data_IF_054338949809
#
_entry.id   IF_054338949809
#
_cell.length_a   1.000
_cell.length_b   1.000
_cell.length_c   1.000
_cell.angle_alpha   90.00
_cell.angle_beta   90.00
_cell.angle_gamma   90.00
#
_symmetry.space_group_name_H-M   'P 1'
#
loop_
_entity.id
_entity.type
_entity.pdbx_description
1 polymer ?
#
# COMPACT_ATOMS: atom_id res chain seq x y z
N UNK A 1 -26.97 14.61 19.37
CA UNK A 1 -26.02 13.82 17.74
C UNK A 1 -24.91 15.13 17.40
N UNK A 2 -24.05 13.77 17.78
CA UNK A 2 -22.44 14.61 17.41
C UNK A 2 -22.63 14.96 16.08
N UNK A 3 -21.86 15.80 16.07
CA UNK A 3 -21.89 16.68 14.05
C UNK A 3 -20.39 15.53 13.97
N UNK A 4 -19.51 15.13 14.53
CA UNK A 4 -18.19 14.92 13.95
C UNK A 4 -17.71 13.95 15.18
N UNK A 5 -17.62 12.41 14.77
CA UNK A 5 -16.45 11.44 15.70
C UNK A 5 -15.27 11.67 15.31
N UNK A 6 -14.24 11.84 16.15
CA UNK A 6 -13.13 11.47 16.39
C UNK A 6 -12.53 10.27 17.12
N UNK A 7 -11.46 9.60 16.30
CA UNK A 7 -11.47 8.10 16.28
C UNK A 7 -9.92 7.45 16.54
N UNK A 8 -9.15 7.54 17.56
CA UNK A 8 -8.07 7.47 17.22
C UNK A 8 -7.61 5.50 17.30
N UNK A 9 -7.06 5.13 16.07
CA UNK A 9 -6.72 3.72 15.72
C UNK A 9 -8.07 2.89 16.34
N UNK A 10 -9.35 2.88 16.10
CA UNK A 10 -10.66 2.34 16.44
C UNK A 10 -10.69 1.15 16.04
N UNK A 11 -9.84 0.23 14.93
CA UNK A 11 -9.77 -1.25 14.54
C UNK A 11 -8.63 -1.78 15.39
N UNK A 12 -7.99 -1.15 16.21
CA UNK A 12 -6.96 -1.57 16.67
C UNK A 12 -6.92 -2.61 17.93
N UNK A 13 -6.42 -4.00 17.97
CA UNK A 13 -6.94 -4.98 18.97
C UNK A 13 -7.70 -5.96 18.85
N UNK A 14 -8.59 -5.52 17.30
CA UNK A 14 -9.70 -5.96 17.38
C UNK A 14 -9.52 -7.50 15.96
N UNK A 15 -10.07 -8.68 15.96
CA UNK A 15 -9.93 -9.52 15.39
C UNK A 15 -10.81 -9.25 13.79
N UNK A 16 -10.14 -9.65 12.54
CA UNK A 16 -10.51 -9.42 11.38
C UNK A 16 -12.08 -8.95 11.23
N UNK A 17 -12.87 -9.88 11.92
CA UNK A 17 -14.49 -10.02 11.40
C UNK A 17 -15.00 -8.53 12.19
N UNK A 18 -14.23 -8.69 13.41
CA UNK A 18 -15.00 -6.96 14.60
C UNK A 18 -14.63 -5.67 14.11
N UNK A 19 -13.08 -5.74 13.12
CA UNK A 19 -12.99 -4.65 12.58
C UNK A 19 -13.78 -4.14 11.34
N UNK A 20 -13.92 -5.23 10.62
CA UNK A 20 -14.89 -5.18 9.07
C UNK A 20 -16.70 -4.74 9.82
N UNK A 21 -17.15 -4.86 10.91
CA UNK A 21 -17.84 -4.80 11.56
C UNK A 21 -18.61 -3.31 11.97
N UNK A 22 -16.78 -3.00 12.47
CA UNK A 22 -16.82 -1.39 12.84
C UNK A 22 -16.81 -0.79 11.58
N UNK A 23 -15.78 -0.73 10.81
CA UNK A 23 -15.89 -0.16 9.38
C UNK A 23 -16.97 0.20 8.81
N UNK A 24 -17.75 -0.92 8.77
CA UNK A 24 -19.45 -0.65 8.19
C UNK A 24 -20.26 0.17 8.87
N UNK A 25 -20.29 -0.38 9.98
CA UNK A 25 -20.94 0.72 11.25
C UNK A 25 -20.50 2.51 11.23
N UNK A 26 -19.17 2.41 11.11
CA UNK A 26 -18.54 3.89 10.93
C UNK A 26 -19.08 4.48 9.30
N UNK A 27 -19.17 3.76 7.98
CA UNK A 27 -19.64 3.70 7.55
C UNK A 27 -20.96 4.15 7.23
N UNK A 28 -22.62 3.71 7.63
CA UNK A 28 -23.40 3.70 7.99
C UNK A 28 -23.54 5.00 8.33
N UNK A 29 -22.84 5.42 9.30
CA UNK A 29 -23.13 6.73 10.37
C UNK A 29 -22.73 8.11 9.33
N UNK A 30 -22.03 8.00 8.61
CA UNK A 30 -21.25 8.31 7.36
C UNK A 30 -21.94 9.04 6.63
N UNK A 31 -23.58 8.29 5.96
CA UNK A 31 -23.83 8.16 4.97
C UNK A 31 -25.48 8.59 5.68
N UNK A 32 -25.41 8.29 6.95
CA UNK A 32 -26.35 9.65 7.69
C UNK A 32 -26.06 10.84 8.02
N UNK A 33 -24.86 11.34 7.88
CA UNK A 33 -24.33 12.82 7.72
C UNK A 33 -23.31 13.14 8.70
N UNK A 34 -22.91 11.95 9.94
CA UNK A 34 -21.63 12.08 10.78
C UNK A 34 -20.55 12.25 10.06
N UNK A 35 -19.78 13.44 9.96
CA UNK A 35 -18.43 13.35 9.43
C UNK A 35 -17.64 12.54 10.96
N UNK A 36 -16.69 11.44 10.23
CA UNK A 36 -15.72 10.78 10.96
C UNK A 36 -14.13 11.18 10.33
N UNK A 37 -13.46 11.00 11.78
CA UNK A 37 -11.83 11.27 11.18
C UNK A 37 -11.56 10.49 12.36
N UNK A 38 -10.80 9.55 11.36
CA UNK A 38 -9.73 8.18 12.35
C UNK A 38 -8.76 8.28 11.84
N UNK A 39 -7.60 7.92 13.14
CA UNK A 39 -6.15 7.77 12.39
C UNK A 39 -6.14 5.66 12.23
N UNK A 40 -5.29 5.60 11.61
CA UNK A 40 -4.97 4.13 11.53
C UNK A 40 -3.76 3.81 11.00
N UNK A 41 -2.56 2.69 11.10
CA UNK A 41 -1.83 2.23 10.41
C UNK A 41 -2.34 1.17 9.48
N UNK A 42 -3.23 1.01 9.03
CA UNK A 42 -3.80 -0.35 8.03
C UNK A 42 -3.86 0.72 6.78
N UNK A 43 -3.75 0.55 5.97
CA UNK A 43 -3.40 1.22 4.07
C UNK A 43 -4.84 0.54 4.07
N UNK A 44 -5.76 -0.27 4.19
CA UNK A 44 -7.00 -1.12 3.47
C UNK A 44 -8.03 -0.48 4.40
N UNK A 45 -7.69 0.07 5.23
CA UNK A 45 -8.82 0.82 6.03
C UNK A 45 -8.77 2.46 5.97
N UNK A 46 -7.86 2.67 5.26
CA UNK A 46 -7.61 4.09 5.07
C UNK A 46 -8.33 4.53 3.64
N UNK A 47 -7.91 3.37 2.36
CA UNK A 47 -8.50 3.19 1.19
C UNK A 47 -10.16 3.41 1.32
N UNK A 48 -10.57 2.76 2.34
CA UNK A 48 -12.28 2.48 2.79
C UNK A 48 -12.52 4.47 2.94
N UNK A 49 -11.97 5.15 3.28
CA UNK A 49 -12.11 6.31 3.33
C UNK A 49 -12.40 7.58 2.14
N UNK A 50 -13.27 8.46 2.22
CA UNK A 50 -13.45 9.81 1.09
C UNK A 50 -12.19 10.40 0.45
N UNK A 51 -11.14 10.68 1.84
CA UNK A 51 -10.39 11.28 1.68
C UNK A 51 -9.36 10.94 2.78
N UNK A 52 -7.78 10.87 2.69
CA UNK A 52 -6.68 10.50 3.56
C UNK A 52 -5.62 11.62 3.77
N UNK A 53 -5.06 12.10 4.45
CA UNK A 53 -4.06 12.49 4.94
C UNK A 53 -2.94 11.51 5.11
N UNK A 54 -1.94 11.58 4.52
CA UNK A 54 -0.82 10.94 5.00
C UNK A 54 0.22 11.27 5.87
N UNK A 55 0.42 11.17 7.51
CA UNK A 55 1.29 12.05 8.18
C UNK A 55 2.34 11.36 8.68
N UNK A 56 3.88 12.19 7.94
CA UNK A 56 5.00 11.51 8.12
C UNK A 56 6.12 12.52 9.41
N UNK A 57 6.53 12.75 10.01
CA UNK A 57 7.56 13.28 11.00
C UNK A 57 6.58 14.44 11.58
N UNK A 58 5.36 14.29 11.86
CA UNK A 58 4.46 15.43 12.64
C UNK A 58 3.78 16.20 11.65
N UNK A 59 4.13 15.98 9.84
CA UNK A 59 3.35 16.49 9.01
C UNK A 59 2.66 16.34 8.15
N UNK A 60 1.32 16.26 7.50
CA UNK A 60 0.65 16.07 6.41
C UNK A 60 1.10 16.35 4.96
N UNK A 61 1.72 15.09 4.55
CA UNK A 61 2.88 15.38 3.19
C UNK A 61 2.08 15.05 2.31
N UNK A 62 1.32 14.66 2.01
CA UNK A 62 0.00 14.56 1.48
C UNK A 62 -1.42 14.90 1.66
N UNK A 63 -2.67 14.69 0.71
CA UNK A 63 -3.98 14.63 0.84
C UNK A 63 -4.50 14.80 -0.13
N UNK A 64 -5.91 13.69 0.01
CA UNK A 64 -6.51 13.50 -1.31
C UNK A 64 -7.61 12.23 -1.28
N UNK A 65 -8.51 11.92 -2.50
CA UNK A 65 -9.14 10.36 -2.01
C UNK A 65 -8.18 9.69 -2.47
N UNK A 66 -8.26 8.26 -1.64
CA UNK A 66 -6.96 7.42 -2.28
C UNK A 66 -6.72 6.96 -3.28
N UNK A 67 -8.00 6.88 -4.16
CA UNK A 67 -7.88 6.68 -5.81
C UNK A 67 -6.83 7.35 -6.53
N UNK A 68 -7.02 8.78 -6.10
CA UNK A 68 -6.14 9.49 -6.78
C UNK A 68 -5.26 9.60 -6.40
N UNK A 69 -4.79 9.83 -4.71
CA UNK A 69 -2.91 9.37 -4.45
C UNK A 69 -2.59 7.91 -5.57
N UNK A 70 -3.28 7.10 -5.16
CA UNK A 70 -2.96 5.71 -5.39
C UNK A 70 -2.46 5.84 -7.00
N UNK A 71 -3.12 6.40 -7.86
CA UNK A 71 -3.04 6.85 -9.37
C UNK A 71 -2.04 7.86 -9.81
N UNK A 72 -1.54 8.90 -8.71
CA UNK A 72 -0.24 9.58 -8.64
C UNK A 72 0.67 9.02 -8.92
N UNK A 73 0.91 8.67 -7.53
CA UNK A 73 1.92 8.36 -6.29
C UNK A 73 2.86 6.64 -6.96
N UNK A 74 1.60 5.98 -6.97
CA UNK A 74 2.20 4.75 -7.11
C UNK A 74 0.98 4.04 -8.21
N UNK A 75 1.33 3.95 -9.61
CA UNK A 75 0.32 3.81 -10.49
C UNK A 75 0.13 2.00 -10.80
N UNK A 76 1.29 1.75 -10.80
CA UNK A 76 1.60 0.42 -11.45
C UNK A 76 2.02 -0.40 -10.46
N UNK A 77 1.69 -2.05 -10.44
CA UNK A 77 2.40 -2.95 -9.86
C UNK A 77 3.74 -2.91 -9.73
N UNK A 78 4.42 -3.88 -8.59
CA UNK A 78 5.42 -4.03 -8.47
C UNK A 78 6.01 -5.10 -8.46
N UNK A 79 7.39 -5.84 -8.81
CA UNK A 79 7.57 -7.52 -8.37
C UNK A 79 8.56 -7.12 -7.90
N UNK A 80 8.86 -7.54 -6.37
CA UNK A 80 9.86 -7.71 -5.49
C UNK A 80 10.48 -8.94 -5.68
N UNK A 81 11.99 -9.18 -5.45
CA UNK A 81 12.47 -10.66 -5.87
C UNK A 81 13.47 -10.30 -5.18
N UNK A 82 13.97 -11.25 -4.22
CA UNK A 82 14.71 -11.44 -3.27
C UNK A 82 15.66 -12.51 -3.89
N UNK A 83 17.26 -12.51 -4.14
CA UNK A 83 17.81 -13.24 -4.98
C UNK A 83 19.34 -12.70 -4.75
N UNK A 84 20.12 -14.38 -4.52
CA UNK A 84 22.04 -13.95 -4.54
C UNK A 84 22.52 -12.69 -5.14
N UNK A 85 21.56 -12.77 -6.61
CA UNK A 85 21.98 -11.79 -7.79
C UNK A 85 20.73 -11.46 -8.47
N UNK A 86 21.01 -10.53 -9.31
CA UNK A 86 19.72 -9.72 -10.21
C UNK A 86 20.22 -10.18 -11.74
N UNK A 87 19.12 -10.50 -12.67
CA UNK A 87 19.69 -10.60 -14.18
C UNK A 87 20.16 -9.35 -14.30
N UNK A 88 21.08 -9.17 -15.71
CA UNK A 88 21.89 -7.92 -16.17
C UNK A 88 20.48 -7.72 -17.41
N UNK A 89 19.68 -8.62 -18.01
CA UNK A 89 19.01 -8.00 -18.68
C UNK A 89 17.54 -7.54 -18.26
N UNK A 90 17.05 -6.94 -17.14
CA UNK A 90 16.62 -6.55 -16.34
C UNK A 90 16.97 -5.36 -15.47
N UNK A 91 15.93 -4.28 -16.21
CA UNK A 91 16.54 -2.58 -15.11
C UNK A 91 15.73 -3.21 -14.09
N UNK A 92 15.95 -3.10 -12.41
CA UNK A 92 15.49 -2.95 -11.75
C UNK A 92 15.27 -1.50 -11.17
N UNK A 93 13.96 -0.92 -10.98
CA UNK A 93 13.75 0.45 -10.22
C UNK A 93 14.68 1.01 -9.10
N UNK A 94 15.01 -0.21 -8.13
CA UNK A 94 14.88 -0.58 -6.80
C UNK A 94 16.62 -1.78 -6.90
N UNK A 95 17.33 -1.64 -6.31
CA UNK A 95 18.31 -2.59 -6.35
C UNK A 95 19.09 -2.17 -4.37
N UNK A 96 18.74 -2.95 -3.84
CA UNK A 96 19.29 -3.03 -2.59
C UNK A 96 19.65 -4.46 -1.80
N UNK A 97 20.81 -4.56 -1.75
CA UNK A 97 21.53 -5.98 -1.02
C UNK A 97 20.51 -7.49 -1.32
N UNK A 98 20.09 -7.89 -2.33
CA UNK A 98 19.85 -9.02 -2.77
C UNK A 98 18.21 -8.84 -2.99
N UNK A 99 17.94 -7.61 -2.64
CA UNK A 99 16.39 -7.23 -3.27
C UNK A 99 16.49 -6.50 -4.36
N UNK A 100 15.54 -6.74 -5.31
CA UNK A 100 15.39 -6.10 -6.46
C UNK A 100 13.97 -5.35 -6.50
N UNK A 101 13.66 -4.64 -6.54
CA UNK A 101 11.98 -3.82 -6.92
C UNK A 101 11.84 -3.65 -8.93
N UNK A 102 10.84 -4.17 -9.26
CA UNK A 102 10.91 -3.92 -11.03
C UNK A 102 9.53 -3.42 -11.23
N UNK A 103 9.25 -2.26 -11.57
CA UNK A 103 8.02 -2.13 -12.25
C UNK A 103 7.22 -2.74 -13.05
N UNK A 104 5.96 -3.08 -12.95
CA UNK A 104 4.99 -4.05 -14.39
C UNK A 104 4.28 -3.53 -14.29
N UNK A 105 3.47 -3.53 -16.09
CA UNK A 105 2.67 -2.82 -16.08
C UNK A 105 1.15 -4.14 -15.50
N UNK A 106 1.46 -5.22 -15.51
CA UNK A 106 0.56 -6.31 -14.70
C UNK A 106 1.03 -7.53 -14.35
N UNK A 107 -0.17 -8.48 -14.16
CA UNK A 107 0.18 -9.98 -13.35
C UNK A 107 1.23 -10.80 -14.83
N UNK A 108 1.15 -10.83 -16.13
CA UNK A 108 1.62 -11.15 -17.21
C UNK A 108 2.80 -11.09 -16.79
N UNK A 109 3.60 -9.64 -16.86
CA UNK A 109 4.62 -8.96 -17.17
C UNK A 109 5.45 -9.47 -15.66
N UNK A 110 4.47 -9.29 -14.94
CA UNK A 110 5.48 -10.24 -13.32
C UNK A 110 6.10 -11.63 -13.45
N UNK A 111 5.08 -12.34 -14.54
CA UNK A 111 5.54 -13.61 -14.96
C UNK A 111 6.81 -13.90 -15.60
N UNK A 112 7.09 -12.56 -16.54
CA UNK A 112 8.34 -12.74 -17.38
C UNK A 112 9.47 -11.70 -16.24
N UNK A 113 9.11 -11.44 -15.22
CA UNK A 113 10.31 -11.07 -14.43
C UNK A 113 10.93 -12.36 -14.05
N UNK A 114 9.74 -13.55 -13.56
CA UNK A 114 10.29 -14.39 -13.06
C UNK A 114 10.77 -15.70 -13.40
N UNK A 115 10.44 -15.36 -15.11
CA UNK A 115 11.18 -16.31 -15.83
C UNK A 115 12.48 -15.43 -16.44
N UNK A 116 12.92 -14.45 -16.80
CA UNK A 116 14.44 -13.97 -16.73
C UNK A 116 15.22 -14.80 -15.96
N UNK A 117 14.54 -14.74 -14.46
CA UNK A 117 15.73 -14.96 -13.35
C UNK A 117 15.65 -16.50 -13.65
N UNK A 118 14.64 -17.27 -13.86
CA UNK A 118 15.01 -18.75 -14.36
C UNK A 118 15.57 -18.97 -15.20
N UNK A 119 15.29 -17.91 -16.42
CA UNK A 119 16.37 -18.02 -17.85
C UNK A 119 17.58 -18.02 -17.63
N UNK A 120 18.12 -17.04 -16.77
CA UNK A 120 19.50 -16.94 -16.48
C UNK A 120 20.61 -17.69 -15.25
N UNK A 121 19.69 -18.99 -14.68
CA UNK A 121 19.60 -19.52 -13.71
C UNK A 121 20.03 -18.77 -12.42
N UNK A 122 19.47 -17.87 -11.89
CA UNK A 122 19.09 -17.02 -10.55
C UNK A 122 17.70 -17.78 -9.98
N UNK A 123 18.23 -18.37 -8.50
CA UNK A 123 17.30 -18.90 -7.83
C UNK A 123 16.56 -17.73 -7.65
N UNK A 124 15.46 -17.88 -7.23
CA UNK A 124 14.58 -16.70 -6.51
C UNK A 124 14.52 -17.59 -5.28
N UNK A 125 14.39 -16.65 -4.33
CA UNK A 125 14.24 -17.03 -2.48
C UNK A 125 13.11 -16.69 -2.28
N UNK A 126 12.01 -15.41 -2.43
CA UNK A 126 11.18 -14.90 -2.60
C UNK A 126 10.71 -14.37 -3.56
N UNK A 127 9.49 -14.38 -4.55
CA UNK A 127 9.12 -13.00 -4.98
C UNK A 127 7.38 -12.29 -4.21
N UNK A 128 7.69 -11.22 -4.34
CA UNK A 128 6.26 -10.48 -3.66
C UNK A 128 5.75 -9.61 -5.47
N UNK A 129 4.42 -10.03 -5.37
CA UNK A 129 3.38 -8.88 -6.00
C UNK A 129 2.97 -7.73 -5.07
N UNK A 130 3.66 -6.68 -5.39
CA UNK A 130 3.25 -5.18 -4.94
C UNK A 130 2.15 -4.71 -5.39
N UNK A 131 1.19 -4.70 -5.31
CA UNK A 131 -0.15 -4.25 -5.88
C UNK A 131 -0.29 -2.34 -5.80
N UNK A 132 -0.97 -1.42 -6.40
CA UNK A 132 -0.95 -0.47 -6.38
C UNK A 132 -1.86 -0.33 -5.04
N UNK A 133 -1.06 0.65 -4.24
CA UNK A 133 -2.32 0.83 -2.74
C UNK A 133 -1.59 1.74 -2.05
N UNK A 134 -2.23 2.46 -1.15
CA UNK A 134 -1.89 3.33 -0.20
C UNK A 134 -0.45 3.17 0.73
N UNK A 135 -0.49 2.24 0.76
CA UNK A 135 0.87 1.06 1.20
C UNK A 135 1.85 1.54 0.71
N UNK A 136 1.88 1.76 -1.20
CA UNK A 136 3.14 2.09 -1.75
C UNK A 136 3.04 3.68 -1.89
N UNK A 137 1.79 4.07 -1.70
CA UNK A 137 2.05 5.92 -2.17
C UNK A 137 2.85 6.39 -0.74
N UNK A 138 2.51 5.51 0.90
CA UNK A 138 3.46 5.71 1.99
C UNK A 138 4.79 5.89 1.63
N UNK A 139 5.19 4.63 1.05
CA UNK A 139 6.70 4.26 0.66
C UNK A 139 7.12 5.16 -0.18
N UNK A 140 6.34 5.71 -1.31
CA UNK A 140 6.97 6.90 -2.13
C UNK A 140 7.18 8.28 -1.90
N UNK A 141 6.37 8.67 -1.39
CA UNK A 141 6.22 10.35 -0.41
C UNK A 141 6.94 9.86 1.02
N UNK A 142 7.25 9.20 1.98
CA UNK A 142 8.28 9.21 2.59
C UNK A 142 9.39 8.27 2.49
N UNK A 143 10.12 7.62 1.66
CA UNK A 143 10.81 6.41 1.53
C UNK A 143 10.80 5.09 2.29
N UNK A 144 10.00 5.60 3.41
CA UNK A 144 9.81 4.19 4.67
C UNK A 144 8.64 3.72 4.46
N UNK A 145 8.60 2.34 4.84
CA UNK A 145 7.73 1.60 5.23
C UNK A 145 6.61 1.75 6.03
N UNK A 146 5.26 1.68 5.65
CA UNK A 146 4.30 1.72 7.12
C UNK A 146 4.55 -0.04 7.64
N UNK A 147 5.34 0.47 8.92
CA UNK A 147 4.65 -0.90 10.15
C UNK A 147 3.60 -0.75 11.26
#
# INVERSE_FOLDING_TARGET
DALVLLLDEPGSGLDPRARDRLLETLRRLATRGMTIVFTTHDPGEAELADRVAVMHMGKVVIEGAPRELIARYAPKPRVRVKAPRHPSSLKARRLVAGLAEYEVEDEREAGLVAKVYSDEGIPIEWPELARPGLREVFYEVTGERLE
#
